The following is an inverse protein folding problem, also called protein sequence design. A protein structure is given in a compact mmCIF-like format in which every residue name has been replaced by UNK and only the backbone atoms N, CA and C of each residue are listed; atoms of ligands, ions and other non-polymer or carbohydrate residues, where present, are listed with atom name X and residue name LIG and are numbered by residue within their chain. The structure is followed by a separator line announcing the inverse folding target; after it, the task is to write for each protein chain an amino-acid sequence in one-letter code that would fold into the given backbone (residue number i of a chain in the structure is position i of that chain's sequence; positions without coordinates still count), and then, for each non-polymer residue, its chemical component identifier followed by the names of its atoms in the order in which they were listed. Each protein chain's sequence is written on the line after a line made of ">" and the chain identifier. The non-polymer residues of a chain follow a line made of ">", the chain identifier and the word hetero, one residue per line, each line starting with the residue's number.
data_IF_912650532026
#
_entry.id   IF_912650532026
#
_cell.length_a   1.000
_cell.length_b   1.000
_cell.length_c   1.000
_cell.angle_alpha   90.00
_cell.angle_beta   90.00
_cell.angle_gamma   90.00
#
_symmetry.space_group_name_H-M   'P 1'
#
loop_
_entity.id
_entity.type
_entity.pdbx_description
1 polymer ?
#
# COMPACT_ATOMS: atom_id res chain seq x y z
N UNK A 1 25.47 15.52 25.20
CA UNK A 1 24.10 14.77 25.72
C UNK A 1 23.79 13.86 25.27
N UNK A 2 23.57 12.91 26.15
CA UNK A 2 22.63 11.81 25.44
C UNK A 2 21.49 11.83 24.94
N UNK A 3 20.99 10.77 24.39
CA UNK A 3 19.68 11.50 23.43
C UNK A 3 18.56 10.76 24.01
N UNK A 4 17.58 11.36 24.79
CA UNK A 4 16.08 10.81 25.49
C UNK A 4 15.04 9.85 25.04
N UNK A 5 15.03 9.56 25.73
CA UNK A 5 14.00 8.28 24.98
C UNK A 5 12.45 9.26 24.25
N UNK A 6 12.21 10.49 24.93
CA UNK A 6 11.04 10.77 24.11
C UNK A 6 12.11 10.98 23.03
N UNK A 7 13.10 11.82 22.05
CA UNK A 7 14.06 12.14 20.91
C UNK A 7 14.27 10.82 20.13
N UNK A 8 13.90 9.68 20.32
CA UNK A 8 14.13 8.55 20.44
C UNK A 8 12.91 7.98 19.67
N UNK A 9 11.75 8.47 20.74
CA UNK A 9 10.65 8.10 20.37
C UNK A 9 9.55 8.77 19.12
N UNK A 10 10.31 10.20 19.10
CA UNK A 10 10.01 10.75 18.08
C UNK A 10 10.87 10.65 16.91
N UNK A 11 11.67 9.90 16.66
CA UNK A 11 12.90 9.63 15.64
C UNK A 11 11.94 8.67 14.71
N UNK A 12 11.88 7.43 15.54
CA UNK A 12 10.81 5.85 15.50
C UNK A 12 9.82 6.44 14.63
N UNK A 13 9.16 7.32 14.94
CA UNK A 13 7.69 7.80 14.51
C UNK A 13 7.71 8.12 13.47
N UNK A 14 8.88 9.11 13.69
CA UNK A 14 9.05 9.90 11.97
C UNK A 14 9.94 9.05 11.21
N UNK A 15 10.71 7.99 11.15
CA UNK A 15 10.72 6.89 10.34
C UNK A 15 9.99 6.24 9.57
N UNK A 16 9.13 5.82 10.87
CA UNK A 16 8.16 4.86 10.15
C UNK A 16 7.11 5.23 9.28
N UNK A 17 6.87 6.53 9.83
CA UNK A 17 5.83 7.09 9.01
C UNK A 17 6.51 7.60 7.44
N UNK A 18 7.66 7.91 7.59
CA UNK A 18 8.07 7.87 6.02
C UNK A 18 8.52 6.62 5.55
N UNK A 19 9.04 5.66 5.96
CA UNK A 19 8.68 3.98 5.88
C UNK A 19 7.21 3.56 4.80
N UNK A 20 6.32 3.76 5.99
CA UNK A 20 4.87 3.91 5.03
C UNK A 20 4.58 4.53 3.74
N UNK A 21 4.95 5.78 3.85
CA UNK A 21 5.10 6.51 2.48
C UNK A 21 6.04 5.68 1.39
N UNK A 22 7.01 5.45 1.92
CA UNK A 22 8.04 4.59 0.50
C UNK A 22 7.09 3.31 0.30
N UNK A 23 6.67 2.40 1.41
CA UNK A 23 6.14 1.40 0.54
C UNK A 23 5.08 1.16 -0.02
N UNK A 24 3.86 2.12 0.52
CA UNK A 24 2.82 2.67 -0.51
C UNK A 24 3.16 3.11 -1.88
N UNK A 25 4.00 3.95 -2.00
CA UNK A 25 4.34 4.10 -3.29
C UNK A 25 5.26 2.79 -4.58
N UNK A 26 5.92 2.21 -3.56
CA UNK A 26 6.80 0.97 -4.28
C UNK A 26 5.54 0.02 -4.35
N UNK A 27 4.51 0.04 -3.94
CA UNK A 27 3.52 -0.47 -3.69
C UNK A 27 2.47 -0.44 -5.52
N UNK A 28 2.32 0.96 -5.47
CA UNK A 28 1.99 1.39 -7.14
C UNK A 28 2.95 1.37 -8.23
N UNK A 29 4.18 1.25 -7.65
CA UNK A 29 5.42 1.12 -9.11
C UNK A 29 5.26 -0.43 -8.95
N UNK A 30 5.88 -1.26 -8.35
CA UNK A 30 5.84 -2.84 -8.69
C UNK A 30 4.48 -3.59 -9.64
N UNK A 31 5.18 -4.07 -10.55
CA UNK A 31 4.20 -5.14 -11.19
C UNK A 31 4.21 -6.58 -10.08
N UNK A 32 5.24 -6.87 -10.13
CA UNK A 32 5.90 -8.16 -9.35
C UNK A 32 4.56 -8.76 -7.96
N UNK A 33 3.90 -9.84 -7.98
CA UNK A 33 2.95 -9.83 -7.26
C UNK A 33 2.98 -10.33 -6.17
N UNK A 34 4.30 -11.12 -5.66
CA UNK A 34 5.34 -11.47 -4.54
C UNK A 34 5.89 -10.29 -3.73
N UNK A 35 6.60 -9.76 -4.53
CA UNK A 35 7.00 -8.19 -4.50
C UNK A 35 6.24 -7.41 -3.61
N UNK A 36 4.61 -6.96 -4.46
CA UNK A 36 3.51 -6.38 -4.17
C UNK A 36 3.19 -7.30 -3.03
N UNK A 37 2.79 -8.30 -2.40
CA UNK A 37 2.37 -8.71 -1.15
C UNK A 37 3.81 -8.74 0.19
N UNK A 38 5.10 -9.02 -0.14
CA UNK A 38 6.48 -8.33 0.62
C UNK A 38 5.94 -7.21 1.38
N UNK A 39 5.65 -6.41 0.34
CA UNK A 39 5.78 -4.72 0.40
C UNK A 39 4.51 -4.39 1.16
N UNK A 40 3.69 -5.12 1.00
CA UNK A 40 2.33 -4.96 1.68
C UNK A 40 2.24 -5.35 3.14
N UNK A 41 3.25 -6.61 3.61
CA UNK A 41 3.50 -6.77 4.88
C UNK A 41 4.14 -5.97 5.58
N UNK A 42 5.47 -5.51 5.09
CA UNK A 42 6.00 -4.70 5.42
C UNK A 42 5.23 -3.39 5.94
N UNK A 43 4.41 -2.62 5.03
CA UNK A 43 2.86 -1.33 5.40
C UNK A 43 2.53 -1.84 6.51
N UNK A 44 2.04 -3.24 6.67
CA UNK A 44 1.16 -2.79 7.92
C UNK A 44 2.02 -3.24 8.68
N UNK A 45 3.06 -3.46 9.27
CA UNK A 45 3.80 -3.84 10.06
C UNK A 45 4.24 -2.25 10.57
N UNK A 46 4.82 -1.15 9.51
CA UNK A 46 5.17 0.66 9.93
C UNK A 46 3.85 0.34 10.81
N UNK A 47 2.99 0.38 9.91
CA UNK A 47 1.71 0.93 10.52
C UNK A 47 1.36 0.31 11.89
N UNK A 48 1.65 -0.87 12.51
CA UNK A 48 1.46 -0.86 13.69
C UNK A 48 2.64 -0.76 14.52
N UNK A 49 3.55 -0.50 14.46
CA UNK A 49 4.85 0.25 14.90
C UNK A 49 4.31 1.77 15.32
N UNK A 50 4.02 2.29 14.15
CA UNK A 50 3.31 4.01 14.64
C UNK A 50 2.21 4.02 15.41
N UNK A 51 1.61 3.24 15.61
CA UNK A 51 0.01 2.98 16.59
C UNK A 51 1.01 2.51 18.64
N UNK A 52 1.80 1.80 18.20
CA UNK A 52 2.45 1.14 19.55
C UNK A 52 3.53 2.71 19.81
N UNK A 53 3.97 2.90 19.22
CA UNK A 53 5.05 4.31 19.38
C UNK A 53 4.24 5.37 20.06
N UNK A 54 3.17 5.23 19.14
CA UNK A 54 1.97 6.51 19.55
C UNK A 54 0.98 6.36 21.20
N UNK A 55 1.00 4.89 21.14
CA UNK A 55 0.25 4.56 22.45
C UNK A 55 1.78 4.79 23.86
N UNK A 56 3.09 4.30 23.48
CA UNK A 56 4.13 4.55 24.29
C UNK A 56 4.26 6.34 24.92
N UNK A 57 4.25 6.84 23.68
CA UNK A 57 4.86 8.73 23.66
C UNK A 57 3.40 9.06 24.49
N UNK A 58 2.13 8.07 24.27
CA UNK A 58 0.61 9.34 25.42
C UNK A 58 1.03 8.98 26.87
N UNK A 59 1.50 7.23 26.81
CA UNK A 59 1.39 6.82 28.19
C UNK A 59 2.49 7.81 28.94
N UNK A 60 3.32 8.00 28.45
CA UNK A 60 4.94 8.83 29.07
C UNK A 60 4.49 10.20 29.15
N UNK A 61 3.17 10.97 28.81
CA UNK A 61 3.24 12.22 28.30
C UNK A 61 3.39 13.27 27.25
N UNK A 62 4.38 12.55 26.08
CA UNK A 62 5.17 13.29 25.55
C UNK A 62 4.01 13.45 23.91
N UNK A 63 3.60 14.46 24.07
CA UNK A 63 2.89 14.89 22.96
C UNK A 63 4.00 14.79 21.59
N UNK A 64 2.91 13.74 20.37
CA UNK A 64 3.77 13.12 19.39
C UNK A 64 3.72 14.62 18.34
N UNK A 65 4.57 14.61 17.72
CA UNK A 65 4.64 15.89 16.55
C UNK A 65 3.74 15.83 15.70
N UNK A 66 3.19 16.79 15.78
CA UNK A 66 1.95 17.01 14.68
C UNK A 66 2.74 16.44 13.07
N UNK A 67 2.28 15.02 12.81
CA UNK A 67 3.02 15.03 11.22
C UNK A 67 1.82 14.19 11.41
N UNK A 68 1.26 13.87 10.44
CA UNK A 68 -0.23 12.89 9.89
C UNK A 68 -1.42 12.40 10.63
N UNK A 69 -2.17 12.56 11.02
CA UNK A 69 -2.93 12.18 12.12
C UNK A 69 -3.61 10.95 11.68
N UNK A 70 -3.69 10.02 13.25
CA UNK A 70 -3.63 8.64 12.97
C UNK A 70 -5.18 8.44 11.81
N UNK A 71 -6.09 9.71 11.61
CA UNK A 71 -7.34 9.38 11.04
C UNK A 71 -7.05 9.79 9.46
N UNK A 72 -5.88 10.50 8.76
CA UNK A 72 -5.21 10.71 7.56
C UNK A 72 -4.41 9.56 7.30
N UNK A 73 -3.83 9.03 7.79
CA UNK A 73 -3.61 7.05 7.93
C UNK A 73 -4.39 6.02 7.57
N UNK A 74 -5.15 6.28 8.56
CA UNK A 74 -6.32 5.40 8.36
C UNK A 74 -7.19 5.52 6.76
N UNK A 75 -7.45 7.16 6.40
CA UNK A 75 -8.03 7.31 5.59
C UNK A 75 -7.25 7.08 4.23
N UNK A 76 -5.84 7.22 4.60
CA UNK A 76 -4.75 6.67 3.73
C UNK A 76 -4.74 4.66 3.38
N UNK A 77 -5.29 4.31 4.52
CA UNK A 77 -5.00 2.86 4.18
C UNK A 77 -6.58 2.74 3.60
N UNK A 78 -7.64 2.89 3.57
CA UNK A 78 -9.10 2.80 2.87
C UNK A 78 -8.70 3.07 1.61
N UNK A 79 -8.08 3.86 1.34
CA UNK A 79 -7.68 4.57 0.10
C UNK A 79 -7.11 3.47 -0.76
N UNK A 80 -6.26 2.96 0.20
CA UNK A 80 -4.86 2.16 -1.15
C UNK A 80 -5.91 0.55 -0.81
N UNK A 81 -6.77 0.47 -0.29
CA UNK A 81 -7.47 -0.68 0.30
C UNK A 81 -8.37 -0.89 -1.51
N UNK A 82 -8.74 0.19 -1.49
CA UNK A 82 -10.40 0.72 -2.64
C UNK A 82 -9.37 0.20 -4.10
N UNK A 83 -8.12 1.26 -4.17
CA UNK A 83 -7.56 1.22 -5.34
C UNK A 83 -7.13 -0.05 -6.04
N UNK A 84 -6.44 -0.86 -4.97
CA UNK A 84 -6.23 -1.99 -5.05
C UNK A 84 -7.06 -3.39 -5.73
N UNK A 85 -8.33 -2.93 -4.70
CA UNK A 85 -9.80 -3.72 -5.57
C UNK A 85 -9.74 -3.23 -7.03
N UNK A 86 -9.77 -2.02 -7.34
CA UNK A 86 -10.39 -1.62 -8.52
C UNK A 86 -8.65 -1.84 -9.52
N UNK A 87 -7.77 -1.67 -9.48
CA UNK A 87 -6.73 -2.13 -10.14
C UNK A 87 -7.03 -3.86 -10.41
N UNK A 88 -7.22 -4.47 -9.72
CA UNK A 88 -7.50 -6.34 -9.58
C UNK A 88 -8.91 -6.07 -10.67
N UNK A 89 -10.06 -5.81 -10.14
CA UNK A 89 -10.77 -5.72 -11.28
C UNK A 89 -11.05 -4.94 -13.17
N UNK A 90 -9.87 -3.95 -12.96
CA UNK A 90 -9.50 -3.57 -14.25
C UNK A 90 -8.99 -4.36 -15.16
N UNK A 91 -7.29 -4.92 -14.16
CA UNK A 91 -6.68 -5.98 -14.88
C UNK A 91 -7.58 -7.32 -15.26
N UNK A 92 -8.18 -7.81 -14.49
CA UNK A 92 -9.54 -9.18 -14.93
C UNK A 92 -10.39 -8.74 -16.03
N UNK A 93 -10.73 -7.17 -15.94
CA UNK A 93 -11.60 -6.93 -17.12
C UNK A 93 -10.65 -6.90 -18.94
N UNK A 94 -9.66 -6.16 -18.53
CA UNK A 94 -8.59 -6.33 -19.36
C UNK A 94 -8.33 -7.57 -20.73
N UNK A 95 -7.92 -8.74 -19.20
CA UNK A 95 -7.41 -9.68 -19.45
C UNK A 95 -8.85 -10.93 -20.42
N UNK A 96 -10.19 -10.91 -20.12
CA UNK A 96 -10.94 -10.90 -20.31
C UNK A 96 -11.50 -10.70 -21.51
N UNK A 97 -11.39 -9.45 -21.99
CA UNK A 97 -11.29 -8.79 -23.49
C UNK A 97 -10.64 -8.99 -24.29
N UNK A 98 -9.46 -9.14 -24.10
CA UNK A 98 -8.22 -9.46 -24.63
C UNK A 98 -8.12 -11.29 -24.76
N UNK A 99 -8.86 -11.97 -24.37
CA UNK A 99 -9.12 -13.93 -24.61
C UNK A 99 -10.28 -13.72 -25.81
N UNK A 100 -11.27 -12.70 -25.32
CA UNK A 100 -12.26 -12.46 -25.93
C UNK A 100 -11.88 -12.08 -27.67
N UNK A 101 -11.35 -11.33 -27.83
CA UNK A 101 -10.57 -11.12 -29.08
C UNK A 101 -9.82 -11.49 -29.98
N UNK A 102 -9.04 -12.57 -29.28
CA UNK A 102 -8.29 -13.89 -29.94
C UNK A 102 -9.30 -14.87 -30.64
N UNK A 103 -10.44 -15.09 -29.75
CA UNK A 103 -11.50 -16.13 -30.04
C UNK A 103 -12.27 -15.89 -31.56
N UNK A 104 -12.68 -14.48 -31.78
CA UNK A 104 -13.33 -13.61 -32.40
C UNK A 104 -12.79 -13.59 -34.02
N UNK A 105 -11.17 -13.56 -34.19
CA UNK A 105 -10.02 -13.88 -35.47
C UNK A 105 -9.93 -15.25 -35.74
N UNK A 106 -9.95 -15.96 -34.59
CA UNK A 106 -10.08 -17.80 -34.90
C UNK A 106 -11.29 -18.17 -36.04
N UNK A 107 -12.17 -17.19 -35.50
CA UNK A 107 -13.69 -18.08 -35.80
C UNK A 107 -14.18 -17.51 -37.45
N UNK A 108 -13.01 -16.41 -37.26
CA UNK A 108 -13.67 -15.75 -38.97
C UNK A 108 -12.63 -15.73 -39.75
N UNK A 109 -11.45 -16.40 -39.69
CA UNK A 109 -11.01 -17.38 -40.59
C UNK A 109 -11.24 -18.85 -40.96
N UNK A 110 -11.86 -19.67 -40.25
CA UNK A 110 -12.69 -20.55 -40.72
C UNK A 110 -14.26 -20.59 -41.32
N UNK A 111 -14.61 -19.23 -41.46
CA UNK A 111 -16.12 -18.87 -42.47
C UNK A 111 -15.76 -18.61 -43.99
N UNK A 112 -14.61 -18.58 -44.62
CA UNK A 112 -13.76 -17.46 -45.25
C UNK A 112 -13.30 -18.18 -46.31
N UNK A 113 -13.36 -19.41 -46.03
CA UNK A 113 -12.27 -21.17 -46.98
C UNK A 113 -13.24 -21.93 -46.97
N UNK A 114 -14.08 -21.68 -47.88
CA UNK A 114 -14.46 -22.88 -48.77
C UNK A 114 -15.13 -21.56 -50.35
#
# INVERSE_FOLDING_TARGET
>A
MPVSDKQIASELLAYEKMMVTAYAQTMTETNCPELRQGIQQLLNHSLQNIVEIGQIMAASGWVAPRYALPDEIAEAAIRARQTNQNLQQAVSAWQAAEASAGQQQGARKQQNGT
#
